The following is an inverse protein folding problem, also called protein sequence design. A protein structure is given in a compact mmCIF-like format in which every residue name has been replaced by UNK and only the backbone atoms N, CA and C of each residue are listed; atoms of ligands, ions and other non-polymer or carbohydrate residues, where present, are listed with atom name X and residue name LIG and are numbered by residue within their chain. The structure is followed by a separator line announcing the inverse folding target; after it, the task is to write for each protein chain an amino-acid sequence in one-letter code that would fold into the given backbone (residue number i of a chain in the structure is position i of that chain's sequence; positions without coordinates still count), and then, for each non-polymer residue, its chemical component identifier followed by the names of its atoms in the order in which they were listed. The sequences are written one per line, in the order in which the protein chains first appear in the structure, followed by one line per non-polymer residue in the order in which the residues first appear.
data_IF_078187457959
#
_entry.id   IF_078187457959
#
_cell.length_a   1.000
_cell.length_b   1.000
_cell.length_c   1.000
_cell.angle_alpha   90.00
_cell.angle_beta   90.00
_cell.angle_gamma   90.00
#
_symmetry.space_group_name_H-M   'P 1'
#
loop_
_entity.id
_entity.type
_entity.pdbx_description
1 polymer ?
#
# COMPACT_ATOMS: atom_id res chain seq x y z
N UNK A 1 -1.55 -1.14 -9.14
CA UNK A 1 -1.35 0.31 -8.96
C UNK A 1 -1.98 0.71 -6.92
N UNK A 2 -3.41 0.36 -6.70
CA UNK A 2 -3.83 1.02 -5.74
C UNK A 2 -3.11 0.43 -4.56
N UNK A 3 -2.33 -0.32 -4.42
CA UNK A 3 -1.59 -0.87 -3.27
C UNK A 3 -0.16 -0.30 -3.34
N UNK A 4 -0.02 -0.14 -4.19
CA UNK A 4 1.17 0.69 -4.35
C UNK A 4 1.18 2.17 -3.94
N UNK A 5 -0.02 2.77 -4.37
CA UNK A 5 -0.56 3.95 -3.97
C UNK A 5 -0.58 3.92 -2.68
N UNK A 6 -1.74 3.21 -2.10
CA UNK A 6 -1.64 3.39 -0.87
C UNK A 6 -0.62 3.24 0.40
N UNK A 7 0.62 2.39 -0.23
CA UNK A 7 2.10 2.26 0.07
C UNK A 7 2.74 3.68 0.52
N UNK A 8 2.93 4.01 -0.70
CA UNK A 8 3.54 5.12 -0.95
C UNK A 8 3.00 6.41 -0.28
N UNK A 9 1.28 6.66 0.01
CA UNK A 9 0.54 7.80 0.87
C UNK A 9 0.38 7.51 2.36
N UNK A 10 1.27 5.86 2.72
CA UNK A 10 1.12 5.43 3.96
C UNK A 10 2.62 6.18 4.68
N UNK A 11 3.89 6.11 3.62
CA UNK A 11 5.32 6.92 3.74
C UNK A 11 4.80 8.04 4.26
N UNK A 12 4.73 8.80 2.58
CA UNK A 12 4.16 10.37 3.48
C UNK A 12 3.44 10.77 4.42
N UNK A 13 3.11 9.55 4.92
CA UNK A 13 2.12 10.32 6.19
C UNK A 13 2.70 9.87 7.57
N UNK A 14 4.01 9.19 7.33
CA UNK A 14 5.00 8.72 8.48
C UNK A 14 6.18 9.50 8.38
N UNK A 15 6.54 10.66 7.63
CA UNK A 15 7.43 10.96 7.09
C UNK A 15 6.94 12.43 7.56
N UNK A 16 5.58 13.26 7.53
CA UNK A 16 4.96 14.13 7.60
C UNK A 16 4.94 14.48 9.43
N UNK A 17 3.92 12.47 9.83
CA UNK A 17 4.13 12.88 11.43
C UNK A 17 5.99 13.33 11.87
N UNK A 18 6.97 12.53 11.73
CA UNK A 18 8.13 12.37 12.10
C UNK A 18 8.30 13.79 12.23
N UNK A 19 7.97 14.75 10.98
CA UNK A 19 8.23 15.93 10.71
C UNK A 19 7.73 16.96 12.09
N UNK A 20 6.84 16.44 12.24
CA UNK A 20 5.52 17.10 13.55
C UNK A 20 6.24 17.48 14.46
N UNK A 21 6.65 15.82 15.14
CA UNK A 21 7.03 15.45 16.01
C UNK A 21 8.53 16.28 16.31
N UNK A 22 9.06 16.17 15.16
CA UNK A 22 10.59 17.45 15.94
C UNK A 22 10.07 18.74 15.88
N UNK A 23 9.26 19.44 15.18
CA UNK A 23 8.67 20.60 14.93
C UNK A 23 8.01 20.77 16.58
N UNK A 24 7.08 19.94 17.06
CA UNK A 24 6.88 20.06 18.57
C UNK A 24 7.58 20.20 19.80
N UNK A 25 8.57 19.76 19.95
CA UNK A 25 9.86 19.49 20.84
C UNK A 25 10.43 20.92 20.50
N UNK A 26 10.14 21.66 19.44
CA UNK A 26 10.94 23.24 19.40
C UNK A 26 10.12 24.50 20.30
N UNK A 27 10.72 25.15 21.28
CA UNK A 27 10.55 25.37 22.68
C UNK A 27 9.17 26.54 21.65
N UNK A 28 7.76 26.74 22.26
CA UNK A 28 6.63 27.60 21.69
C UNK A 28 6.60 27.89 19.75
N UNK A 29 6.93 26.54 19.08
CA UNK A 29 6.54 26.71 17.61
C UNK A 29 5.39 26.67 17.71
N UNK A 30 4.33 25.45 17.69
CA UNK A 30 3.42 25.05 17.44
C UNK A 30 2.03 26.29 18.14
N UNK A 31 2.83 27.58 19.01
CA UNK A 31 2.04 28.25 19.43
C UNK A 31 2.37 29.79 18.62
N UNK A 32 3.09 29.55 18.28
CA UNK A 32 3.55 30.67 17.04
C UNK A 32 3.44 30.61 15.09
N UNK A 33 3.76 29.23 15.08
CA UNK A 33 3.58 28.72 13.23
C UNK A 33 2.82 27.60 13.31
N UNK A 34 1.96 27.53 12.41
CA UNK A 34 1.43 26.20 11.84
C UNK A 34 2.20 24.92 11.71
N UNK A 35 1.91 23.98 12.48
CA UNK A 35 2.79 22.67 12.42
C UNK A 35 3.00 22.29 10.99
N UNK A 36 1.97 22.77 9.79
CA UNK A 36 2.09 22.09 8.77
C UNK A 36 2.84 22.84 7.76
N UNK A 37 2.66 24.19 7.19
CA UNK A 37 3.52 24.78 6.81
C UNK A 37 4.55 26.11 7.31
N UNK A 38 4.41 25.54 9.08
CA UNK A 38 5.59 26.32 9.44
C UNK A 38 5.84 28.08 9.11
N UNK A 39 4.45 28.49 8.97
CA UNK A 39 4.40 29.60 8.61
C UNK A 39 3.88 30.44 9.91
N UNK A 40 4.05 31.43 10.28
CA UNK A 40 3.83 32.27 11.77
C UNK A 40 2.21 32.47 11.44
N UNK A 41 1.44 32.25 12.84
CA UNK A 41 -0.46 32.74 12.77
C UNK A 41 -0.26 34.22 13.23
N UNK A 42 -1.09 34.81 12.27
CA UNK A 42 -1.56 36.25 12.27
C UNK A 42 -2.76 36.23 12.64
N UNK A 43 -3.33 37.39 13.38
CA UNK A 43 -4.58 37.56 13.96
C UNK A 43 -5.89 37.67 12.99
N UNK A 44 -5.34 38.46 11.67
CA UNK A 44 -6.30 38.45 10.35
C UNK A 44 -6.00 37.46 9.16
N UNK A 45 -5.04 37.11 9.14
CA UNK A 45 -5.02 36.43 7.34
C UNK A 45 -4.33 34.89 7.70
N UNK A 46 -3.80 34.97 8.82
CA UNK A 46 -3.91 33.37 9.48
C UNK A 46 -4.05 32.56 10.42
N UNK A 47 -5.07 32.93 10.95
CA UNK A 47 -5.63 32.22 12.28
C UNK A 47 -5.09 31.48 12.62
N UNK A 48 -5.01 31.13 13.55
CA UNK A 48 -4.92 29.73 14.41
C UNK A 48 -5.98 28.78 15.08
N UNK A 49 -5.47 27.68 14.76
CA UNK A 49 -6.86 26.87 15.19
C UNK A 49 -6.37 25.32 15.25
N UNK A 50 -7.16 24.75 16.39
CA UNK A 50 -6.43 23.34 17.08
C UNK A 50 -7.30 22.30 16.25
N UNK A 51 -6.67 21.29 15.45
CA UNK A 51 -6.84 20.23 15.00
C UNK A 51 -7.69 19.05 15.98
N UNK A 52 -8.59 18.66 15.74
CA UNK A 52 -9.51 17.54 16.26
C UNK A 52 -8.59 16.42 16.83
N UNK A 53 -7.69 15.78 16.01
CA UNK A 53 -6.95 14.62 16.35
C UNK A 53 -5.94 14.78 17.12
N UNK A 54 -5.03 15.50 16.12
CA UNK A 54 -3.31 15.43 16.55
C UNK A 54 -3.18 16.64 17.60
N UNK A 55 -3.99 17.48 18.26
CA UNK A 55 -4.25 18.68 19.05
C UNK A 55 -3.07 20.26 18.63
N UNK A 56 -2.62 19.51 17.47
CA UNK A 56 -1.85 20.63 16.99
C UNK A 56 -2.59 21.72 16.03
N UNK A 57 -1.87 23.12 16.76
CA UNK A 57 -2.60 24.35 15.86
C UNK A 57 -1.69 24.24 14.31
N UNK A 58 -3.00 25.00 13.49
CA UNK A 58 -2.99 25.00 12.02
C UNK A 58 -3.33 26.25 11.34
N UNK A 59 -3.12 26.37 10.54
CA UNK A 59 -3.96 27.93 9.44
C UNK A 59 -4.51 27.64 8.95
N UNK A 60 -5.94 28.20 8.39
CA UNK A 60 -6.77 28.73 7.35
C UNK A 60 -6.44 27.61 6.10
N UNK A 61 -5.42 27.57 5.46
CA UNK A 61 -5.23 26.77 4.54
C UNK A 61 -4.59 25.08 4.58
N UNK A 62 -4.13 24.90 5.71
CA UNK A 62 -4.00 23.71 6.52
C UNK A 62 -5.00 22.77 7.18
N UNK A 63 -5.82 23.70 7.01
CA UNK A 63 -7.24 22.71 7.72
C UNK A 63 -8.58 22.78 7.14
N UNK A 64 -9.12 21.54 7.12
CA UNK A 64 -9.94 21.24 6.28
C UNK A 64 -11.56 20.92 7.19
N UNK A 65 -12.82 21.07 6.64
CA UNK A 65 -13.53 20.79 7.72
C UNK A 65 -14.51 19.32 7.25
N UNK A 66 -14.32 18.15 8.38
CA UNK A 66 -15.09 17.45 8.05
C UNK A 66 -16.20 17.16 8.23
N UNK A 67 -17.19 17.45 6.91
CA UNK A 67 -18.75 17.38 7.36
C UNK A 67 -19.38 15.90 7.82
N UNK A 68 -19.04 14.92 7.61
CA UNK A 68 -19.16 13.73 8.40
C UNK A 68 -19.25 13.78 9.96
N UNK A 69 -18.39 14.14 10.38
CA UNK A 69 -17.88 14.28 12.05
C UNK A 69 -17.83 15.62 12.71
N UNK A 70 -18.80 16.43 11.92
CA UNK A 70 -19.19 18.10 12.43
C UNK A 70 -17.99 18.34 12.56
N UNK A 71 -16.88 18.24 12.18
CA UNK A 71 -15.35 18.88 12.78
C UNK A 71 -14.03 19.20 11.94
N UNK A 72 -13.43 20.27 12.61
CA UNK A 72 -12.32 20.81 11.88
C UNK A 72 -11.08 20.06 12.19
N UNK A 73 -10.11 19.86 10.77
CA UNK A 73 -9.30 18.57 11.11
C UNK A 73 -7.81 19.38 10.08
N UNK A 74 -6.44 19.34 10.33
CA UNK A 74 -5.42 19.62 9.47
C UNK A 74 -5.37 18.36 8.42
N UNK A 75 -5.01 18.87 7.10
CA UNK A 75 -4.97 18.11 5.82
C UNK A 75 -4.41 17.03 6.26
N UNK A 76 -3.56 16.94 6.98
CA UNK A 76 -2.67 15.26 6.95
C UNK A 76 -3.78 14.42 7.73
N UNK A 77 -4.18 15.11 8.82
CA UNK A 77 -5.23 13.93 9.55
C UNK A 77 -6.40 13.73 8.80
N UNK A 78 -7.26 14.69 7.58
CA UNK A 78 -7.91 14.29 6.74
C UNK A 78 -7.75 13.52 5.81
N UNK A 79 -6.12 13.50 5.46
CA UNK A 79 -5.32 12.14 4.52
C UNK A 79 -5.39 10.72 5.29
N UNK A 80 -4.80 10.65 6.77
CA UNK A 80 -5.41 9.63 7.40
C UNK A 80 -6.40 8.68 7.11
N UNK A 81 -7.64 9.64 7.89
CA UNK A 81 -8.58 9.09 7.79
C UNK A 81 -9.49 8.28 6.49
N UNK A 82 -8.95 9.21 5.54
CA UNK A 82 -8.90 8.72 4.36
C UNK A 82 -8.11 7.49 3.74
N UNK A 83 -6.89 7.18 4.24
CA UNK A 83 -6.26 6.02 3.89
C UNK A 83 -6.31 5.47 4.80
N UNK A 84 -7.09 5.00 6.23
CA UNK A 84 -7.81 4.08 7.04
C UNK A 84 -8.97 3.28 6.58
N UNK A 85 -10.01 4.36 5.86
CA UNK A 85 -10.93 3.85 5.38
C UNK A 85 -10.64 2.97 3.97
N UNK A 86 -9.77 3.50 3.10
CA UNK A 86 -9.77 3.01 1.46
C UNK A 86 -8.61 1.74 1.85
N UNK A 87 -7.47 1.70 2.69
CA UNK A 87 -6.62 1.04 2.74
C UNK A 87 -7.24 -0.66 3.06
N UNK A 88 -8.63 -1.00 4.02
CA UNK A 88 -9.26 -1.84 3.87
C UNK A 88 -7.90 -2.93 5.10
N UNK A 89 -7.06 -2.22 5.78
CA UNK A 89 -5.87 -2.36 6.23
C UNK A 89 -6.24 -3.94 7.18
N UNK A 90 -7.58 -3.64 8.03
CA UNK A 90 -8.25 -4.61 8.58
C UNK A 90 -8.31 -6.10 8.11
N UNK A 91 -9.13 -5.93 6.72
CA UNK A 91 -9.20 -7.19 5.96
C UNK A 91 -7.84 -7.93 5.56
N UNK A 92 -7.00 -7.26 5.35
CA UNK A 92 -5.88 -7.50 4.21
C UNK A 92 -4.66 -8.09 5.54
N UNK A 93 -5.09 -7.50 6.68
CA UNK A 93 -4.21 -7.74 8.03
C UNK A 93 -4.24 -9.38 8.19
N UNK A 94 -5.97 -9.86 8.11
CA UNK A 94 -6.34 -10.87 8.37
C UNK A 94 -6.20 -12.01 7.63
N UNK A 95 -6.37 -11.59 6.09
CA UNK A 95 -6.08 -12.47 4.95
C UNK A 95 -4.38 -13.13 4.72
N UNK A 96 -3.60 -11.83 5.39
CA UNK A 96 -2.28 -12.03 5.44
C UNK A 96 -1.89 -13.67 6.76
N UNK A 97 -3.04 -13.45 7.64
CA UNK A 97 -2.34 -13.76 8.62
C UNK A 97 -3.03 -15.60 8.47
N UNK A 98 -4.11 -15.41 7.85
CA UNK A 98 -4.69 -17.13 7.40
C UNK A 98 -4.13 -17.77 6.14
N UNK A 99 -3.66 -16.84 5.30
CA UNK A 99 -3.07 -17.28 4.20
C UNK A 99 -1.31 -16.74 4.00
N UNK A 100 -0.71 -17.80 3.25
CA UNK A 100 0.67 -17.42 2.78
C UNK A 100 0.62 -16.80 1.89
N UNK A 101 -0.35 -17.02 0.92
CA UNK A 101 -0.41 -16.51 -0.82
C UNK A 101 -1.56 -16.46 -0.10
N UNK A 102 -1.67 -14.55 -1.54
CA UNK A 102 -2.72 -14.04 -2.23
C UNK A 102 -3.78 -15.31 -2.88
N UNK A 103 -4.79 -15.14 -3.10
CA UNK A 103 -5.59 -16.08 -3.86
C UNK A 103 -5.11 -16.12 -5.57
N UNK A 104 -5.13 -14.96 -6.35
CA UNK A 104 -4.68 -14.77 -7.34
C UNK A 104 -2.95 -15.93 -7.53
N UNK A 105 -2.08 -15.29 -6.60
CA UNK A 105 -0.55 -15.71 -6.45
C UNK A 105 -0.43 -17.27 -6.48
N UNK A 106 -1.69 -17.70 -5.49
CA UNK A 106 -2.19 -19.09 -5.20
C UNK A 106 -1.73 -19.76 -6.93
N UNK A 107 -3.06 -19.19 -7.59
CA UNK A 107 -3.89 -19.61 -9.07
C UNK A 107 -2.94 -19.56 -9.92
N UNK A 108 -1.91 -18.38 -10.03
CA UNK A 108 -0.85 -18.64 -10.89
C UNK A 108 0.13 -19.77 -10.73
N UNK A 109 0.82 -19.60 -9.42
CA UNK A 109 1.58 -21.02 -9.48
C UNK A 109 0.99 -22.40 -9.26
N UNK A 110 -0.90 -22.65 -9.77
CA UNK A 110 -0.81 -23.53 -10.23
C UNK A 110 -0.87 -23.50 -11.81
N UNK A 111 -1.06 -22.70 -11.55
CA UNK A 111 -1.24 -22.60 -14.02
C UNK A 111 0.13 -22.37 -14.09
N UNK A 112 0.83 -21.80 -13.60
CA UNK A 112 2.44 -22.36 -13.73
C UNK A 112 2.98 -23.74 -14.12
N UNK A 113 2.67 -24.59 -12.47
CA UNK A 113 3.06 -25.99 -12.80
C UNK A 113 2.00 -26.89 -13.62
N UNK A 114 0.76 -26.51 -13.88
CA UNK A 114 0.48 -27.25 -15.14
C UNK A 114 1.49 -27.01 -16.32
N UNK A 115 1.65 -25.91 -16.82
CA UNK A 115 1.86 -25.53 -17.79
C UNK A 115 3.52 -26.36 -17.93
N UNK A 116 4.50 -26.29 -16.77
CA UNK A 116 5.22 -26.97 -16.79
C UNK A 116 5.02 -28.46 -17.07
N UNK A 117 4.51 -28.88 -16.37
CA UNK A 117 4.20 -30.42 -16.39
C UNK A 117 3.57 -30.91 -17.61
N UNK A 118 2.67 -30.14 -18.63
CA UNK A 118 2.19 -30.12 -19.99
C UNK A 118 3.44 -30.17 -21.02
N UNK A 119 4.38 -29.53 -20.40
CA UNK A 119 5.82 -28.73 -21.39
C UNK A 119 6.70 -30.41 -21.82
N UNK A 120 6.36 -30.92 -19.78
CA UNK A 120 7.64 -32.00 -20.19
C UNK A 120 6.84 -32.77 -21.13
N UNK A 121 5.80 -33.17 -20.28
CA UNK A 121 4.91 -34.12 -21.42
C UNK A 121 4.77 -34.13 -22.41
N UNK A 122 4.65 -33.27 -23.43
CA UNK A 122 4.77 -32.65 -24.63
C UNK A 122 6.30 -33.36 -25.27
N UNK A 123 7.73 -32.94 -24.51
CA UNK A 123 8.69 -33.10 -24.67
C UNK A 123 9.15 -34.76 -24.77
N UNK A 124 8.19 -35.44 -23.32
CA UNK A 124 8.99 -36.77 -23.41
C UNK A 124 7.49 -37.63 -24.91
N UNK A 125 6.44 -37.03 -24.87
CA UNK A 125 6.11 -37.54 -26.52
C UNK A 125 6.54 -37.64 -27.66
N UNK A 126 7.40 -36.61 -27.72
CA UNK A 126 8.34 -35.86 -28.81
C UNK A 126 9.44 -37.23 -28.99
N UNK A 127 10.22 -37.51 -27.85
CA UNK A 127 11.16 -38.02 -27.71
C UNK A 127 10.58 -39.40 -28.04
N UNK A 128 9.67 -39.87 -27.27
CA UNK A 128 8.77 -40.78 -27.98
C UNK A 128 8.56 -41.48 -29.25
N UNK A 129 8.00 -40.53 -30.09
CA UNK A 129 7.58 -40.46 -31.72
C UNK A 129 8.97 -40.46 -32.18
N UNK A 130 9.89 -39.84 -31.82
CA UNK A 130 11.63 -40.20 -32.76
C UNK A 130 12.35 -41.37 -32.41
N UNK A 131 11.15 -42.37 -31.42
CA UNK A 131 12.54 -43.38 -31.80
C UNK A 131 12.56 -44.56 -32.54
N UNK A 132 13.76 -44.66 -33.25
CA UNK A 132 13.58 -45.09 -34.41
C UNK A 132 13.18 -46.93 -34.50
N UNK A 133 12.09 -47.31 -35.00
CA UNK A 133 12.17 -48.99 -34.72
C UNK A 133 12.77 -49.57 -34.96
N UNK A 134 13.76 -50.45 -34.01
CA UNK A 134 14.33 -51.09 -33.99
C UNK A 134 13.95 -52.62 -35.05
N UNK A 135 14.36 -52.31 -36.42
CA UNK A 135 14.02 -53.28 -37.52
C UNK A 135 14.58 -54.89 -36.76
N UNK A 136 13.56 -55.40 -36.26
CA UNK A 136 14.08 -56.89 -36.02
C UNK A 136 14.40 -57.82 -37.15
N UNK A 137 15.70 -57.67 -37.98
CA UNK A 137 15.84 -58.77 -39.16
C UNK A 137 15.88 -60.13 -38.32
N UNK A 138 14.84 -60.89 -38.82
CA UNK A 138 14.68 -62.05 -38.39
C UNK A 138 15.34 -62.40 -39.88
N UNK A 139 16.63 -63.54 -39.74
CA UNK A 139 17.18 -64.26 -40.74
C UNK A 139 16.17 -65.64 -40.58
N UNK A 140 15.71 -65.70 -42.02
CA UNK A 140 15.23 -67.17 -41.78
C UNK A 140 15.93 -67.54 -43.03
N UNK A 141 16.76 -68.54 -42.97
CA UNK A 141 17.30 -69.46 -43.50
C UNK A 141 18.36 -69.33 -44.26
#
# INVERSE_FOLDING_TARGET
RTVVYTFERKQEQDEEGSRCLLLSRQSCFNQRCCIRCCLPFTFLFNPKHQCQDCRFNVCKGCRVYSKQEKCWLCCACQKSRLLKTQSLEWFYSNVKQRFKRFGSAKVLKTLYRKHLQLKMSRMIESRRIAKPKKHLQKNII
#
